data_IF_159057650649
#
_entry.id   IF_159057650649
#
_cell.length_a   1.000
_cell.length_b   1.000
_cell.length_c   1.000
_cell.angle_alpha   90.00
_cell.angle_beta   90.00
_cell.angle_gamma   90.00
#
_symmetry.space_group_name_H-M   'P 1'
#
loop_
_entity.id
_entity.type
_entity.pdbx_description
1 polymer ?
#
# COMPACT_ATOMS: atom_id res chain seq x y z
N UNK A 1 5.56 -9.37 -35.78
CA UNK A 1 4.66 -10.62 -36.07
C UNK A 1 4.09 -10.57 -34.61
N UNK A 2 2.51 -10.33 -34.48
CA UNK A 2 1.81 -11.00 -33.38
C UNK A 2 1.25 -12.14 -33.29
N UNK A 3 1.74 -12.88 -32.34
CA UNK A 3 1.39 -14.42 -31.98
C UNK A 3 -0.27 -13.60 -31.20
N UNK A 4 -1.33 -14.71 -32.12
CA UNK A 4 -2.58 -14.03 -31.24
C UNK A 4 -3.21 -15.90 -31.39
N UNK A 5 -3.47 -16.25 -30.23
CA UNK A 5 -4.25 -17.31 -29.91
C UNK A 5 -5.37 -17.19 -29.67
N UNK A 6 -6.03 -17.83 -30.31
CA UNK A 6 -7.67 -17.96 -30.29
C UNK A 6 -8.17 -19.33 -29.44
N UNK A 7 -8.53 -18.94 -28.02
CA UNK A 7 -8.87 -20.35 -26.75
C UNK A 7 -10.67 -20.24 -26.72
N UNK A 8 -11.44 -21.12 -26.89
CA UNK A 8 -12.52 -21.01 -27.03
C UNK A 8 -13.08 -21.52 -25.56
N UNK A 9 -14.07 -20.72 -25.10
CA UNK A 9 -14.68 -21.20 -23.81
C UNK A 9 -16.12 -21.22 -23.65
N UNK A 10 -16.41 -22.20 -23.24
CA UNK A 10 -17.68 -22.79 -23.19
C UNK A 10 -18.68 -22.69 -21.91
N UNK A 11 -19.42 -22.13 -21.42
CA UNK A 11 -20.08 -21.91 -20.00
C UNK A 11 -21.06 -23.12 -19.78
N UNK A 12 -21.09 -24.33 -19.35
CA UNK A 12 -22.08 -24.87 -18.57
C UNK A 12 -23.28 -24.04 -18.01
N UNK A 13 -24.38 -24.43 -18.06
CA UNK A 13 -25.63 -23.70 -17.35
C UNK A 13 -26.03 -24.87 -16.08
N UNK A 14 -25.77 -25.34 -16.18
CA UNK A 14 -25.78 -26.92 -15.43
C UNK A 14 -25.34 -26.51 -14.17
N UNK A 15 -23.30 -26.31 -14.41
CA UNK A 15 -22.75 -26.12 -13.50
C UNK A 15 -22.75 -24.81 -12.92
N UNK A 16 -22.53 -24.45 -11.32
CA UNK A 16 -23.16 -23.28 -10.87
C UNK A 16 -21.75 -22.19 -10.77
N UNK A 17 -20.77 -22.90 -11.24
CA UNK A 17 -19.27 -21.72 -11.51
C UNK A 17 -19.15 -21.26 -12.68
N UNK A 18 -19.89 -22.32 -13.72
CA UNK A 18 -19.85 -21.72 -14.85
C UNK A 18 -20.91 -20.67 -15.43
N UNK A 19 -22.22 -20.92 -13.98
CA UNK A 19 -23.67 -19.84 -14.06
C UNK A 19 -22.92 -19.04 -13.81
N UNK A 20 -22.62 -18.66 -12.41
CA UNK A 20 -21.94 -17.41 -11.75
C UNK A 20 -21.23 -16.89 -12.77
N UNK A 21 -19.93 -17.10 -13.45
CA UNK A 21 -19.26 -16.63 -14.12
C UNK A 21 -19.60 -16.06 -15.42
N UNK A 22 -20.65 -16.74 -15.96
CA UNK A 22 -21.87 -16.00 -16.98
C UNK A 22 -22.14 -14.85 -16.40
N UNK A 23 -22.73 -14.87 -15.23
CA UNK A 23 -23.43 -13.99 -14.56
C UNK A 23 -22.59 -12.56 -14.46
N UNK A 24 -21.34 -12.41 -13.46
CA UNK A 24 -20.72 -11.61 -13.81
C UNK A 24 -19.98 -11.29 -15.13
N UNK A 25 -20.12 -12.13 -16.61
CA UNK A 25 -19.78 -11.50 -17.71
C UNK A 25 -20.68 -10.65 -17.79
N UNK A 26 -22.49 -10.95 -17.74
CA UNK A 26 -23.88 -9.76 -18.06
C UNK A 26 -23.59 -8.84 -17.37
N UNK A 27 -23.27 -8.74 -16.28
CA UNK A 27 -23.12 -7.34 -15.16
C UNK A 27 -22.14 -6.90 -15.67
N UNK A 28 -21.12 -7.21 -16.47
CA UNK A 28 -19.97 -6.07 -17.04
C UNK A 28 -20.28 -4.92 -17.69
N UNK A 29 -19.45 -3.80 -17.10
CA UNK A 29 -19.31 -2.11 -17.78
C UNK A 29 -19.08 -2.72 -19.19
N UNK A 30 -19.90 -2.78 -19.99
CA UNK A 30 -19.13 -2.19 -21.50
C UNK A 30 -18.41 -1.74 -21.65
N UNK A 31 -18.23 -0.13 -20.92
CA UNK A 31 -17.52 1.17 -20.72
C UNK A 31 -16.05 0.68 -20.90
N UNK A 32 -16.04 -0.22 -19.32
CA UNK A 32 -14.93 -0.11 -19.11
C UNK A 32 -14.18 -1.56 -20.05
N UNK A 33 -14.53 -2.66 -20.10
CA UNK A 33 -14.18 -3.53 -21.34
C UNK A 33 -14.89 -3.86 -22.26
N UNK A 34 -13.76 -3.35 -23.40
CA UNK A 34 -14.35 -3.30 -24.83
C UNK A 34 -14.78 -4.26 -25.51
N UNK A 35 -14.34 -5.27 -24.35
CA UNK A 35 -14.84 -7.02 -25.07
C UNK A 35 -15.21 -7.89 -24.11
N UNK A 36 -15.86 -9.19 -24.04
CA UNK A 36 -15.45 -9.96 -22.87
C UNK A 36 -14.45 -11.12 -23.04
N UNK A 37 -13.71 -10.97 -24.05
CA UNK A 37 -12.25 -11.28 -23.97
C UNK A 37 -11.69 -10.51 -23.17
N UNK A 38 -11.37 -8.98 -23.01
CA UNK A 38 -10.79 -8.44 -22.62
C UNK A 38 -10.95 -8.33 -20.96
N UNK A 39 -12.00 -8.69 -20.81
CA UNK A 39 -12.77 -8.79 -19.15
C UNK A 39 -12.47 -10.17 -18.74
N UNK A 40 -12.10 -11.16 -19.65
CA UNK A 40 -11.72 -12.63 -19.13
C UNK A 40 -10.46 -12.42 -19.01
N UNK A 41 -9.60 -11.86 -19.86
CA UNK A 41 -8.31 -11.64 -19.64
C UNK A 41 -7.79 -11.02 -18.63
N UNK A 42 -8.41 -9.39 -18.48
CA UNK A 42 -8.21 -8.92 -16.90
C UNK A 42 -8.72 -9.72 -15.73
N UNK A 43 -9.55 -10.88 -15.70
CA UNK A 43 -9.87 -11.72 -14.51
C UNK A 43 -8.86 -12.72 -14.44
N UNK A 44 -8.57 -13.18 -15.81
CA UNK A 44 -7.25 -14.17 -15.37
C UNK A 44 -6.07 -13.69 -14.76
N UNK A 45 -5.68 -12.61 -15.22
CA UNK A 45 -4.82 -11.74 -14.99
C UNK A 45 -4.47 -11.42 -13.06
N UNK A 46 -5.97 -10.89 -13.03
CA UNK A 46 -6.01 -10.54 -11.50
C UNK A 46 -6.01 -11.42 -10.73
N UNK A 47 -6.68 -12.29 -11.25
CA UNK A 47 -6.89 -14.03 -10.10
C UNK A 47 -5.18 -14.39 -10.19
N UNK A 48 -4.62 -14.60 -10.98
CA UNK A 48 -2.82 -14.84 -11.04
C UNK A 48 -2.29 -14.04 -10.32
N UNK A 49 -2.33 -12.78 -10.84
CA UNK A 49 -1.22 -12.31 -10.28
C UNK A 49 -1.69 -11.85 -8.89
N UNK A 50 -2.56 -11.63 -8.16
CA UNK A 50 -3.08 -11.63 -6.51
C UNK A 50 -2.36 -13.05 -6.02
N UNK A 51 -2.45 -14.40 -6.46
CA UNK A 51 -2.39 -15.61 -6.42
C UNK A 51 -0.61 -15.22 -6.07
N UNK A 52 0.11 -15.00 -7.32
CA UNK A 52 1.67 -14.78 -7.27
C UNK A 52 2.05 -13.61 -5.99
N UNK A 53 1.36 -12.88 -6.00
CA UNK A 53 1.84 -11.47 -4.51
C UNK A 53 1.54 -12.69 -3.78
N UNK A 54 0.57 -13.17 -3.20
CA UNK A 54 0.32 -13.74 -2.12
C UNK A 54 1.62 -14.91 -2.04
N UNK A 55 2.17 -15.74 -3.12
CA UNK A 55 3.11 -16.52 -3.22
C UNK A 55 4.62 -15.73 -2.85
N UNK A 56 4.70 -14.41 -3.34
CA UNK A 56 5.41 -13.35 -2.91
C UNK A 56 5.87 -12.68 -1.82
N UNK A 57 4.90 -12.93 -1.05
CA UNK A 57 4.35 -12.24 0.49
C UNK A 57 3.95 -13.23 1.15
N UNK A 58 4.38 -13.95 2.01
CA UNK A 58 4.04 -14.91 3.14
C UNK A 58 3.08 -14.16 4.05
N UNK A 59 3.22 -13.14 4.26
CA UNK A 59 2.71 -12.20 5.51
C UNK A 59 1.42 -11.98 5.28
N UNK A 60 0.77 -11.77 3.84
CA UNK A 60 -0.48 -11.21 3.78
C UNK A 60 -1.97 -11.85 3.96
N UNK A 61 -1.45 -13.15 4.60
CA UNK A 61 -2.82 -14.31 4.40
C UNK A 61 -3.43 -14.04 5.77
N UNK A 62 -3.09 -13.69 6.62
CA UNK A 62 -4.23 -14.02 7.94
C UNK A 62 -3.05 -13.33 8.74
N UNK A 63 -4.67 -12.39 10.16
CA UNK A 63 -4.23 -11.89 10.98
C UNK A 63 -3.63 -12.42 12.36
N UNK A 64 -3.83 -13.87 12.05
CA UNK A 64 -2.74 -14.58 12.99
C UNK A 64 -1.40 -14.72 12.63
N UNK A 65 -0.77 -14.47 11.52
CA UNK A 65 0.73 -14.24 11.44
C UNK A 65 0.92 -12.64 12.00
N UNK A 66 -0.04 -11.34 11.78
CA UNK A 66 0.57 -10.01 11.80
C UNK A 66 0.40 -10.11 13.50
N UNK A 67 -0.42 -10.73 14.32
CA UNK A 67 -0.45 -11.20 15.76
C UNK A 67 0.79 -11.69 16.30
N UNK A 68 1.13 -12.88 15.30
CA UNK A 68 2.77 -13.24 15.96
C UNK A 68 3.61 -12.29 15.15
N UNK A 69 3.97 -11.59 14.41
CA UNK A 69 4.82 -10.78 14.46
C UNK A 69 4.75 -9.24 15.23
N UNK A 70 3.81 -8.97 15.59
CA UNK A 70 2.89 -8.04 16.87
C UNK A 70 3.70 -8.42 18.37
N UNK A 71 3.29 -9.98 18.32
CA UNK A 71 3.95 -10.54 19.83
C UNK A 71 5.37 -10.40 19.61
N UNK A 72 6.04 -10.94 18.28
CA UNK A 72 7.46 -10.56 18.63
C UNK A 72 8.37 -9.15 18.84
N UNK A 73 7.92 -8.62 18.33
CA UNK A 73 8.20 -6.80 18.08
C UNK A 73 7.77 -6.49 20.00
N UNK A 74 6.99 -6.51 20.45
CA UNK A 74 6.40 -6.59 21.93
C UNK A 74 7.19 -7.38 23.09
N UNK A 75 7.89 -8.76 22.90
CA UNK A 75 8.50 -9.54 22.82
C UNK A 75 10.38 -8.51 22.69
N UNK A 76 10.64 -8.53 21.38
CA UNK A 76 12.14 -7.81 21.54
C UNK A 76 12.20 -6.46 22.09
N UNK A 77 10.99 -5.35 22.18
CA UNK A 77 11.18 -4.37 22.61
C UNK A 77 11.08 -4.33 24.47
N UNK A 78 10.24 -5.02 25.08
CA UNK A 78 10.35 -5.57 26.32
C UNK A 78 11.46 -5.52 26.60
N UNK A 79 12.25 -6.78 26.36
CA UNK A 79 13.69 -7.57 26.03
C UNK A 79 14.50 -6.22 25.86
N UNK A 80 14.34 -5.97 25.30
CA UNK A 80 15.66 -4.11 25.24
C UNK A 80 15.43 -3.24 25.97
N UNK A 81 14.71 -2.99 26.52
CA UNK A 81 13.97 -2.12 27.88
C UNK A 81 14.76 -2.94 28.86
N UNK A 82 14.34 -3.88 29.21
CA UNK A 82 14.60 -5.15 30.75
C UNK A 82 16.68 -5.13 29.85
N UNK A 83 17.33 -5.14 28.93
CA UNK A 83 17.92 -5.04 29.14
C UNK A 83 19.29 -3.58 28.61
N UNK A 84 18.60 -2.59 28.74
CA UNK A 84 19.18 -1.71 28.16
C UNK A 84 18.76 -0.83 29.55
N UNK A 85 19.95 -0.37 30.30
CA UNK A 85 19.53 0.91 31.49
C UNK A 85 18.98 1.78 30.67
N UNK A 86 17.63 1.91 31.13
CA UNK A 86 16.81 3.09 30.69
C UNK A 86 17.68 4.08 31.49
N UNK A 87 18.80 5.24 31.16
CA UNK A 87 19.23 6.33 31.85
C UNK A 87 17.37 7.09 32.03
N UNK A 88 17.16 6.88 33.12
CA UNK A 88 16.58 8.12 33.43
C UNK A 88 17.53 8.95 33.25
N UNK A 89 16.93 9.61 32.32
CA UNK A 89 17.22 10.57 31.68
C UNK A 89 16.33 11.53 32.33
N UNK A 90 16.38 12.22 33.39
CA UNK A 90 15.18 13.03 34.17
C UNK A 90 14.52 13.68 33.13
N UNK A 91 13.16 13.63 33.12
CA UNK A 91 12.70 14.52 32.58
C UNK A 91 13.06 15.91 32.84
N UNK A 92 14.26 16.79 32.54
CA UNK A 92 14.11 17.81 32.39
C UNK A 92 12.71 18.63 31.99
N UNK A 93 12.21 19.41 32.69
CA UNK A 93 11.34 19.81 31.77
C UNK A 93 11.54 20.66 30.63
N UNK A 94 11.39 20.35 29.57
CA UNK A 94 12.07 21.10 28.08
C UNK A 94 11.81 22.55 28.94
N UNK A 95 12.95 23.50 28.76
CA UNK A 95 12.48 25.19 29.05
C UNK A 95 11.57 25.02 28.05
N UNK A 96 10.89 26.11 27.95
CA UNK A 96 9.76 26.58 27.23
C UNK A 96 10.92 27.38 25.67
N UNK A 97 11.02 26.43 25.09
CA UNK A 97 12.07 27.06 23.71
C UNK A 97 11.34 28.71 23.96
N UNK A 98 12.32 29.48 24.10
CA UNK A 98 12.47 30.67 23.99
C UNK A 98 11.75 30.70 22.33
N UNK A 99 10.36 31.57 22.82
CA UNK A 99 10.16 32.22 20.98
C UNK A 99 11.49 32.94 20.71
N UNK A 100 12.23 32.48 19.32
CA UNK A 100 12.70 33.25 18.07
C UNK A 100 11.94 34.65 18.54
N UNK A 101 12.11 35.56 19.01
CA UNK A 101 11.74 37.12 17.98
C UNK A 101 11.35 36.53 16.47
N UNK A 102 9.95 36.98 15.81
CA UNK A 102 9.67 36.51 14.53
C UNK A 102 11.04 37.66 13.90
N UNK A 103 11.73 37.19 12.83
CA UNK A 103 12.39 37.82 12.21
C UNK A 103 11.58 38.97 11.77
N UNK A 104 12.43 40.36 11.96
CA UNK A 104 12.39 41.76 12.30
C UNK A 104 12.13 41.60 10.68
N UNK A 105 11.15 42.31 10.03
CA UNK A 105 11.03 43.03 8.93
C UNK A 105 12.21 43.57 7.80
N UNK A 106 13.42 43.43 8.74
CA UNK A 106 14.95 44.30 8.36
C UNK A 106 15.16 42.79 7.10
N UNK A 107 15.00 41.27 7.88
CA UNK A 107 15.60 40.32 7.24
C UNK A 107 14.97 40.39 5.62
N UNK A 108 14.00 40.23 5.23
CA UNK A 108 13.46 40.06 4.36
C UNK A 108 13.72 41.20 3.67
N UNK A 109 13.96 42.52 3.85
CA UNK A 109 14.28 43.42 2.96
C UNK A 109 15.58 43.28 2.59
N UNK A 110 16.75 42.89 3.17
CA UNK A 110 17.93 42.40 2.54
C UNK A 110 17.77 41.47 1.49
N UNK A 111 16.93 40.23 2.03
CA UNK A 111 16.76 39.22 1.01
C UNK A 111 16.46 39.60 -0.29
N UNK A 112 16.36 40.81 -0.35
CA UNK A 112 15.14 41.43 -1.94
C UNK A 112 15.99 42.28 -2.95
N UNK A 113 17.27 42.58 -1.86
CA UNK A 113 18.67 43.22 -2.55
C UNK A 113 19.58 42.29 -3.30
N UNK A 114 19.16 41.15 -2.69
CA UNK A 114 20.45 40.18 -3.43
C UNK A 114 19.84 39.88 -4.23
N UNK A 115 18.35 40.36 -4.69
CA UNK A 115 18.02 39.36 -6.35
C UNK A 115 17.80 40.32 -7.03
N UNK A 116 18.06 41.71 -6.88
CA UNK A 116 19.13 42.74 -8.36
C UNK A 116 19.99 42.87 -8.77
N UNK A 117 21.13 42.53 -8.40
CA UNK A 117 22.62 42.70 -8.57
C UNK A 117 23.23 41.67 -9.71
N UNK A 118 22.49 40.93 -10.49
CA UNK A 118 22.88 40.36 -11.51
C UNK A 118 22.23 40.93 -12.95
#
# INVERSE_FOLDING_TARGET
MKRIFTTTLRLDMTDEEDRRAWSYLQRMDKKQYRSYSRAIVAAVNDYFGRQEQLAADPYLETREKEDAFLQRIESTICNALRFAPVPMAAVQPSTPMQTEPAPADDDLSMALDFADSF
#
